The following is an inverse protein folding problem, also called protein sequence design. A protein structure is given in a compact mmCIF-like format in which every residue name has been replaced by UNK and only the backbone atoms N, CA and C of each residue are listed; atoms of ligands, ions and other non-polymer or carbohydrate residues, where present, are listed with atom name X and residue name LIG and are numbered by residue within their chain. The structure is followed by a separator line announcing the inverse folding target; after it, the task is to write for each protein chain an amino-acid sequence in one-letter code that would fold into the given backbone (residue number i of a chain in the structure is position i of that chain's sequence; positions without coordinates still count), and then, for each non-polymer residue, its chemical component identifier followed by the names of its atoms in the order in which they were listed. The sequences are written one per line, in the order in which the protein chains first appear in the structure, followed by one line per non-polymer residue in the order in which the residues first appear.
data_IF_860308111117
#
_entry.id   IF_860308111117
#
_cell.length_a   1.000
_cell.length_b   1.000
_cell.length_c   1.000
_cell.angle_alpha   90.00
_cell.angle_beta   90.00
_cell.angle_gamma   90.00
#
_symmetry.space_group_name_H-M   'P 1'
#
loop_
_entity.id
_entity.type
_entity.pdbx_description
1 polymer ?
#
# COMPACT_ATOMS: atom_id res chain seq x y z
N UNK A 1 -3.13 -12.57 7.08
CA UNK A 1 -2.92 -12.72 5.71
C UNK A 1 -1.76 -13.63 6.13
N UNK A 2 -1.03 -14.38 5.82
CA UNK A 2 0.25 -15.04 7.03
C UNK A 2 1.39 -14.82 5.59
N UNK A 3 1.52 -13.57 5.14
CA UNK A 3 2.83 -13.65 4.66
C UNK A 3 3.95 -14.09 4.73
N UNK A 4 4.69 -14.51 3.89
CA UNK A 4 5.72 -15.34 4.46
C UNK A 4 6.68 -14.46 3.42
N UNK A 5 6.29 -13.54 2.53
CA UNK A 5 7.78 -12.83 1.41
C UNK A 5 6.44 -11.20 1.35
N UNK A 6 7.63 -10.94 1.24
CA UNK A 6 7.78 -9.13 0.66
C UNK A 6 8.13 -8.83 -0.75
N UNK A 7 8.11 -8.31 -1.77
CA UNK A 7 8.60 -7.80 -2.85
C UNK A 7 8.89 -6.00 -1.99
N UNK A 8 10.56 -5.45 -2.53
CA UNK A 8 10.56 -4.15 -2.40
C UNK A 8 11.57 -3.76 -2.93
N UNK A 9 11.20 -2.41 -2.96
CA UNK A 9 12.55 -2.03 -4.36
C UNK A 9 13.04 -0.64 -3.53
N UNK A 10 14.52 -0.41 -3.53
CA UNK A 10 15.02 0.48 -3.09
C UNK A 10 14.60 1.85 -3.54
N UNK A 11 14.43 2.86 -3.20
CA UNK A 11 14.48 4.38 -4.11
C UNK A 11 15.81 4.58 -4.71
N UNK A 12 15.27 4.89 -6.30
CA UNK A 12 16.45 5.31 -7.32
C UNK A 12 17.03 6.73 -7.28
N UNK A 13 17.79 6.68 -8.10
CA UNK A 13 18.30 7.90 -8.05
C UNK A 13 17.57 9.64 -8.22
N UNK A 14 16.03 9.17 -8.77
CA UNK A 14 15.39 10.13 -9.70
C UNK A 14 14.44 10.10 -8.32
N UNK A 15 14.59 9.66 -7.40
CA UNK A 15 13.30 9.53 -6.37
C UNK A 15 12.91 11.45 -6.00
N UNK A 16 14.07 11.97 -5.75
CA UNK A 16 13.81 13.54 -5.13
C UNK A 16 13.12 14.17 -6.21
N UNK A 17 12.75 13.57 -7.48
CA UNK A 17 11.45 14.14 -8.03
C UNK A 17 10.25 12.91 -8.43
N UNK A 18 9.68 12.53 -7.41
CA UNK A 18 8.99 11.91 -6.91
C UNK A 18 7.54 12.53 -7.21
N UNK A 19 6.11 11.65 -7.41
CA UNK A 19 4.97 12.68 -7.70
C UNK A 19 4.58 13.15 -6.61
N UNK A 20 4.69 14.24 -6.06
CA UNK A 20 3.92 15.03 -5.16
C UNK A 20 3.65 16.26 -4.64
N UNK A 21 2.32 16.58 -4.43
CA UNK A 21 2.19 17.84 -4.01
C UNK A 21 2.27 18.33 -2.52
N UNK A 22 3.12 17.45 -1.73
CA UNK A 22 3.75 17.76 -0.50
C UNK A 22 4.24 18.92 -0.15
N UNK A 23 4.28 20.02 0.31
CA UNK A 23 4.69 21.01 0.81
C UNK A 23 5.87 21.34 0.91
N UNK A 24 6.90 20.16 1.61
CA UNK A 24 8.11 19.75 1.41
C UNK A 24 8.88 18.78 0.86
N UNK A 25 7.62 18.50 -0.52
CA UNK A 25 8.80 17.76 -1.92
C UNK A 25 9.80 18.10 -2.21
N UNK A 26 9.96 19.17 -2.34
CA UNK A 26 11.48 19.85 -2.86
C UNK A 26 12.69 19.50 -1.81
N UNK A 27 12.46 19.38 -0.70
CA UNK A 27 13.13 18.76 0.23
C UNK A 27 13.73 17.28 0.65
N UNK A 28 13.19 16.98 -0.15
CA UNK A 28 13.37 15.00 -0.42
C UNK A 28 14.51 14.60 -0.17
N UNK A 29 15.32 14.20 0.55
CA UNK A 29 16.63 13.79 1.02
C UNK A 29 16.62 12.24 0.56
N UNK A 30 17.51 12.10 -0.87
CA UNK A 30 17.82 10.44 -0.87
C UNK A 30 18.06 9.38 -0.16
N UNK A 31 18.94 10.12 0.49
CA UNK A 31 20.10 9.28 1.64
C UNK A 31 19.57 8.96 2.88
N UNK A 32 18.80 9.71 3.06
CA UNK A 32 17.67 9.50 4.31
C UNK A 32 16.72 8.97 3.92
N UNK A 33 16.06 8.63 2.58
CA UNK A 33 15.22 7.84 2.10
C UNK A 33 15.56 6.29 1.69
N UNK A 34 17.14 6.20 1.31
CA UNK A 34 17.33 4.94 1.53
C UNK A 34 17.46 4.39 2.91
N UNK A 35 18.32 5.27 3.70
CA UNK A 35 18.34 4.67 5.41
C UNK A 35 17.00 4.24 6.17
N UNK A 36 15.95 5.18 5.89
CA UNK A 36 14.59 4.69 6.20
C UNK A 36 13.88 3.42 5.41
N UNK A 37 14.47 3.36 4.16
CA UNK A 37 13.68 2.26 3.12
C UNK A 37 14.48 0.91 4.23
N UNK A 38 15.87 1.14 4.30
CA UNK A 38 16.69 0.03 5.16
C UNK A 38 16.06 -0.44 6.34
N UNK A 39 15.47 0.37 6.98
CA UNK A 39 14.84 0.15 8.43
C UNK A 39 13.83 -0.43 8.18
N UNK A 40 12.59 -0.03 7.15
CA UNK A 40 12.18 -0.62 6.69
C UNK A 40 11.77 -2.04 7.03
N UNK A 41 12.67 -2.15 5.44
CA UNK A 41 13.27 -3.84 5.37
C UNK A 41 14.00 -4.76 6.32
N UNK A 42 14.85 -3.89 7.15
CA UNK A 42 15.58 -4.96 8.18
C UNK A 42 13.92 -5.24 9.40
N UNK A 43 13.12 -4.47 9.57
CA UNK A 43 11.55 -4.41 10.48
C UNK A 43 10.87 -5.63 9.75
N UNK A 44 10.96 -5.56 8.49
CA UNK A 44 10.36 -7.08 7.48
C UNK A 44 10.94 -8.33 7.98
N UNK A 45 12.53 -8.34 7.85
CA UNK A 45 12.93 -9.24 7.59
C UNK A 45 12.67 -10.28 9.26
N UNK A 46 12.76 -9.49 10.60
CA UNK A 46 12.84 -9.50 12.08
C UNK A 46 11.44 -9.92 12.28
N UNK A 47 10.24 -9.40 11.57
CA UNK A 47 9.29 -10.12 11.82
C UNK A 47 9.03 -11.41 10.73
N UNK A 48 9.91 -11.56 10.33
CA UNK A 48 10.32 -13.09 9.26
C UNK A 48 9.73 -13.57 7.75
N UNK A 49 9.55 -11.83 7.47
CA UNK A 49 9.35 -12.23 5.54
C UNK A 49 11.10 -12.34 4.97
N UNK A 50 10.63 -12.83 3.97
CA UNK A 50 11.53 -13.64 3.00
C UNK A 50 11.57 -12.37 1.71
N UNK A 51 13.01 -11.85 1.85
CA UNK A 51 12.34 -10.02 1.23
C UNK A 51 12.92 -10.67 0.04
N UNK A 52 11.88 -10.41 -1.58
CA UNK A 52 12.67 -9.95 -2.82
C UNK A 52 13.14 -8.32 -3.43
N UNK A 53 14.21 -8.10 -3.45
CA UNK A 53 14.81 -7.04 -3.44
C UNK A 53 14.81 -7.00 -5.34
N UNK A 54 13.95 -5.84 -5.84
CA UNK A 54 14.36 -5.40 -7.26
C UNK A 54 15.30 -4.31 -7.16
N UNK A 55 15.98 -4.19 -8.38
CA UNK A 55 16.68 -3.36 -8.02
C UNK A 55 16.22 -1.88 -8.62
N UNK A 56 16.65 -1.18 -7.95
CA UNK A 56 16.48 0.17 -8.20
C UNK A 56 16.02 0.60 -10.20
N UNK A 57 14.82 1.60 -9.93
CA UNK A 57 14.82 2.01 -11.20
C UNK A 57 15.38 4.02 -11.43
N UNK A 58 16.54 3.84 -11.73
CA UNK A 58 16.84 5.58 -11.60
C UNK A 58 16.56 6.85 -12.59
N UNK A 59 15.52 6.05 -13.55
CA UNK A 59 14.80 6.81 -14.20
C UNK A 59 13.10 7.20 -14.10
N UNK A 60 12.86 6.29 -12.92
CA UNK A 60 11.59 6.14 -12.19
C UNK A 60 11.22 6.54 -10.80
N UNK A 61 10.99 7.68 -10.47
CA UNK A 61 11.33 8.07 -9.36
C UNK A 61 10.10 7.63 -8.23
N UNK A 62 8.72 7.29 -8.35
CA UNK A 62 7.96 6.45 -7.56
C UNK A 62 8.04 4.89 -7.75
N UNK A 63 8.98 4.56 -8.33
CA UNK A 63 9.20 2.93 -8.57
C UNK A 63 9.23 2.20 -7.46
N UNK A 64 9.84 2.98 -5.95
CA UNK A 64 10.14 2.37 -4.64
C UNK A 64 8.61 1.67 -4.15
N UNK A 65 7.85 2.68 -4.85
CA UNK A 65 5.91 2.20 -4.40
C UNK A 65 5.60 0.75 -5.42
N UNK A 66 6.52 -0.18 -4.82
CA UNK A 66 5.90 -0.97 -5.80
C UNK A 66 4.57 -2.02 -5.37
N UNK A 67 3.65 -1.38 -4.25
CA UNK A 67 2.35 -1.99 -4.18
C UNK A 67 1.54 -1.78 -5.06
N UNK A 68 1.63 -0.59 -5.86
CA UNK A 68 0.64 -0.23 -6.84
C UNK A 68 0.78 -0.62 -7.75
N UNK A 69 1.92 -2.00 -8.74
CA UNK A 69 2.14 -2.44 -9.35
C UNK A 69 1.27 -3.93 -9.58
N UNK A 70 0.89 -4.27 -8.46
CA UNK A 70 -0.12 -5.61 -8.96
C UNK A 70 -1.23 -5.64 -7.14
N UNK A 71 -1.60 -6.61 -7.51
CA UNK A 71 -2.63 -6.71 -7.04
C UNK A 71 -2.54 -8.40 -6.44
N UNK A 72 -2.28 -9.08 -5.58
CA UNK A 72 -2.29 -10.54 -5.55
C UNK A 72 -3.17 -10.92 -4.38
N UNK A 73 -3.95 -11.80 -5.03
CA UNK A 73 -4.59 -12.67 -3.81
C UNK A 73 -5.29 -14.26 -4.12
N UNK A 74 -5.16 -15.11 -3.54
CA UNK A 74 -5.04 -16.76 -3.39
C UNK A 74 -3.87 -16.88 -4.14
N UNK A 75 -4.23 -17.20 -5.42
CA UNK A 75 -2.50 -18.18 -6.76
C UNK A 75 -2.46 -17.13 -7.41
N UNK A 76 -3.01 -16.27 -7.61
CA UNK A 76 -3.65 -14.98 -8.72
C UNK A 76 -2.80 -13.98 -8.23
N UNK A 77 -2.52 -13.15 -9.46
CA UNK A 77 -2.20 -11.74 -9.65
C UNK A 77 -2.71 -10.82 -10.63
N UNK A 78 -2.96 -9.69 -10.18
CA UNK A 78 -2.97 -8.71 -11.61
C UNK A 78 -2.03 -7.73 -11.27
N UNK A 79 -1.31 -7.43 -12.25
CA UNK A 79 -0.28 -6.35 -12.86
C UNK A 79 -1.19 -5.40 -12.96
N UNK A 80 -1.17 -4.30 -12.52
CA UNK A 80 -1.86 -3.26 -12.35
C UNK A 80 -1.56 -1.78 -13.90
N UNK A 81 -2.03 -1.22 -14.44
CA UNK A 81 -1.95 -0.02 -14.90
C UNK A 81 -2.16 1.56 -14.59
N UNK A 82 -1.09 1.73 -14.21
CA UNK A 82 -0.67 3.32 -13.52
C UNK A 82 -1.63 3.91 -14.07
N UNK A 83 -2.52 5.01 -13.47
CA UNK A 83 -3.20 6.56 -14.15
C UNK A 83 -1.91 7.38 -14.57
N UNK A 84 -0.96 7.37 -13.79
CA UNK A 84 -0.30 8.35 -14.53
C UNK A 84 0.76 7.68 -15.47
N UNK A 85 1.11 8.30 -16.81
CA UNK A 85 1.97 7.42 -17.82
C UNK A 85 3.30 7.52 -17.39
N UNK A 86 3.84 8.45 -16.34
CA UNK A 86 5.03 9.04 -15.70
C UNK A 86 5.56 7.72 -14.88
N UNK A 87 4.52 7.10 -14.44
CA UNK A 87 4.88 5.57 -13.50
C UNK A 87 4.87 3.98 -14.59
N UNK A 88 4.35 4.12 -15.63
CA UNK A 88 4.51 2.96 -16.44
C UNK A 88 5.23 2.41 -16.62
N UNK A 89 5.48 1.19 -16.63
CA UNK A 89 6.69 0.41 -16.43
C UNK A 89 7.89 0.25 -15.26
N UNK A 90 7.03 0.68 -14.13
CA UNK A 90 7.20 0.22 -12.78
C UNK A 90 7.59 -1.28 -12.43
N UNK A 91 5.95 -1.75 -12.77
CA UNK A 91 5.78 -2.97 -12.97
C UNK A 91 6.13 -3.78 -13.33
N UNK A 92 7.17 -3.75 -14.74
CA UNK A 92 7.93 -5.28 -15.61
C UNK A 92 8.74 -6.31 -14.79
N UNK A 93 9.15 -5.57 -13.34
CA UNK A 93 10.12 -6.62 -12.42
C UNK A 93 9.42 -7.58 -11.39
N UNK A 94 8.28 -6.52 -11.14
CA UNK A 94 7.21 -7.10 -10.19
C UNK A 94 6.34 -7.99 -11.14
N UNK A 95 6.24 -7.89 -12.20
CA UNK A 95 5.32 -9.07 -13.12
C UNK A 95 6.29 -10.61 -13.13
N UNK A 96 7.44 -10.04 -13.44
CA UNK A 96 8.74 -11.24 -13.85
C UNK A 96 9.04 -11.74 -12.55
N UNK A 97 8.80 -11.14 -11.17
CA UNK A 97 8.86 -11.76 -9.92
C UNK A 97 7.56 -12.63 -9.90
N UNK A 98 6.25 -12.55 -9.82
CA UNK A 98 5.34 -12.55 -9.71
C UNK A 98 4.52 -13.94 -10.58
N UNK A 99 5.31 -13.96 -11.68
CA UNK A 99 5.46 -15.13 -12.40
C UNK A 99 5.75 -16.31 -11.95
N UNK A 100 6.90 -16.30 -11.15
CA UNK A 100 7.72 -17.07 -10.02
C UNK A 100 6.49 -18.01 -9.18
N UNK A 101 5.53 -17.14 -9.29
CA UNK A 101 4.53 -17.71 -7.62
C UNK A 101 3.16 -17.47 -7.99
N UNK A 102 2.60 -16.86 -9.29
CA UNK A 102 1.37 -16.72 -8.62
C UNK A 102 1.38 -16.84 -10.71
N UNK A 103 0.09 -17.06 -11.14
CA UNK A 103 -0.85 -16.76 -12.29
C UNK A 103 -0.92 -15.44 -12.38
N UNK A 104 -0.42 -14.75 -13.64
CA UNK A 104 -0.25 -13.57 -13.46
C UNK A 104 -1.24 -13.21 -15.04
N UNK A 105 -1.90 -12.27 -14.26
CA UNK A 105 -2.87 -11.44 -16.03
C UNK A 105 -2.63 -9.98 -16.07
N UNK A 106 -2.28 -8.94 -16.50
CA UNK A 106 -2.01 -7.89 -16.86
C UNK A 106 -3.54 -6.86 -17.41
N UNK A 107 -3.15 -6.31 -16.15
CA UNK A 107 -4.91 -4.96 -16.78
C UNK A 107 -4.29 -4.41 -18.15
N UNK A 108 -5.50 -3.95 -18.68
CA UNK A 108 -5.65 -3.34 -20.33
C UNK A 108 -6.28 -2.08 -20.43
N UNK A 109 -6.17 -1.46 -21.26
CA UNK A 109 -6.85 -0.06 -21.50
C UNK A 109 -8.37 -0.85 -21.64
N UNK A 110 -9.36 0.51 -21.15
CA UNK A 110 -8.89 1.68 -21.00
C UNK A 110 -9.09 1.80 -18.82
N UNK A 111 -8.75 0.12 -18.62
CA UNK A 111 -8.38 0.48 -16.93
C UNK A 111 -7.35 1.13 -16.54
N UNK A 112 -7.61 1.87 -15.58
CA UNK A 112 -6.78 2.46 -14.97
C UNK A 112 -6.90 1.70 -13.19
N UNK A 113 -5.85 1.08 -12.77
CA UNK A 113 -6.00 0.57 -11.60
C UNK A 113 -4.85 0.89 -10.75
N UNK A 114 -4.09 0.80 -9.41
CA UNK A 114 -3.01 0.99 -8.83
C UNK A 114 -3.53 0.38 -7.46
N UNK A 115 -2.52 -1.04 -7.00
CA UNK A 115 -2.78 -1.63 -5.65
C UNK A 115 -2.73 -0.46 -4.22
N UNK A 116 -2.44 0.53 -4.23
CA UNK A 116 -2.92 1.51 -3.18
C UNK A 116 -4.42 1.50 -2.96
N UNK A 117 -5.28 1.07 -4.16
CA UNK A 117 -6.09 1.60 -4.08
C UNK A 117 -7.46 0.08 -3.46
N UNK A 118 -6.45 -1.28 -2.89
CA UNK A 118 -6.95 -2.37 -2.83
C UNK A 118 -6.76 -2.85 -1.43
N UNK A 119 -7.53 -2.64 -0.25
CA UNK A 119 -7.83 -2.73 0.44
C UNK A 119 -7.94 -4.82 1.01
N UNK A 120 -7.05 -5.38 1.16
CA UNK A 120 -7.80 -6.85 1.78
C UNK A 120 -8.51 -7.48 2.78
N UNK A 121 -9.57 -7.96 3.09
CA UNK A 121 -10.26 -8.53 4.11
C UNK A 121 -10.29 -10.04 4.13
N UNK A 122 -10.30 -10.74 5.23
CA UNK A 122 -10.44 -12.17 5.40
C UNK A 122 -11.12 -12.98 3.82
N UNK A 123 -12.55 -12.78 3.43
CA UNK A 123 -13.70 -13.13 2.68
C UNK A 123 -13.79 -12.18 1.26
N UNK A 124 -13.35 -11.05 1.67
CA UNK A 124 -13.53 -10.05 -0.06
C UNK A 124 -12.35 -9.06 0.13
N UNK A 125 -12.52 -8.47 -0.74
CA UNK A 125 -11.52 -7.44 -1.69
C UNK A 125 -12.66 -6.07 -1.47
N UNK A 126 -11.77 -4.85 -0.74
CA UNK A 126 -12.68 -3.38 -1.10
C UNK A 126 -11.49 -2.86 -2.53
N UNK A 127 -12.09 -1.88 -3.54
CA UNK A 127 -11.62 -1.91 -4.00
C UNK A 127 -11.88 -0.08 -4.23
N UNK A 128 -10.92 0.81 -4.30
CA UNK A 128 -11.11 2.14 -4.51
C UNK A 128 -11.62 2.46 -5.88
N UNK A 129 -12.78 3.09 -5.79
CA UNK A 129 -13.04 4.05 -7.11
C UNK A 129 -12.35 5.72 -6.98
N UNK A 130 -11.03 5.76 -7.29
CA UNK A 130 -10.13 7.01 -7.17
C UNK A 130 -9.94 7.98 -7.95
N UNK A 131 -9.05 8.85 -8.02
CA UNK A 131 -8.24 9.87 -9.34
C UNK A 131 -7.46 8.60 -9.69
N UNK A 132 -6.54 7.56 -8.75
CA UNK A 132 -5.28 6.03 -9.50
C UNK A 132 -6.70 4.86 -10.30
N UNK A 133 -7.99 4.58 -9.60
CA UNK A 133 -8.32 3.55 -10.46
C UNK A 133 -9.58 3.45 -10.74
N UNK A 134 -9.85 2.98 -11.79
CA UNK A 134 -11.60 3.62 -12.48
C UNK A 134 -12.53 2.20 -12.19
N UNK A 135 -13.75 2.26 -12.89
CA UNK A 135 -14.60 1.02 -13.02
C UNK A 135 -14.28 0.11 -13.65
N UNK A 136 -13.39 0.20 -14.67
CA UNK A 136 -12.55 -0.65 -16.14
C UNK A 136 -11.82 -1.61 -15.26
N UNK A 137 -11.11 -0.77 -14.25
CA UNK A 137 -9.84 -1.72 -13.53
C UNK A 137 -10.16 -2.39 -12.32
N UNK A 138 -11.39 -1.95 -11.66
CA UNK A 138 -12.42 -2.92 -10.73
C UNK A 138 -12.90 -3.94 -11.54
N UNK A 139 -13.80 -4.05 -12.84
CA UNK A 139 -14.17 -5.21 -13.48
C UNK A 139 -13.09 -6.39 -13.85
N UNK A 140 -11.63 -5.03 -14.46
CA UNK A 140 -10.69 -6.32 -14.61
C UNK A 140 -10.16 -7.42 -13.33
N UNK A 141 -10.42 -6.53 -12.35
CA UNK A 141 -9.91 -6.93 -10.96
C UNK A 141 -10.65 -8.18 -10.82
N UNK A 142 -12.28 -7.97 -11.14
CA UNK A 142 -13.42 -8.86 -10.55
C UNK A 142 -13.59 -10.20 -11.38
N UNK A 143 -12.92 -9.73 -12.83
CA UNK A 143 -12.74 -11.03 -13.40
C UNK A 143 -11.84 -11.81 -13.58
N UNK A 144 -10.95 -11.86 -13.09
CA UNK A 144 -9.68 -11.90 -12.95
C UNK A 144 -9.18 -13.00 -11.37
N UNK A 145 -9.31 -12.17 -9.93
CA UNK A 145 -9.32 -12.71 -9.02
C UNK A 145 -10.88 -13.40 -8.56
N UNK A 146 -10.26 -14.54 -8.18
CA UNK A 146 -11.70 -15.78 -7.49
C UNK A 146 -11.90 -15.35 -6.12
N UNK A 147 -12.51 -13.99 -5.88
CA UNK A 147 -12.72 -13.50 -4.59
C UNK A 147 -13.96 -12.30 -4.82
N UNK A 148 -14.37 -11.82 -3.80
CA UNK A 148 -15.52 -11.02 -3.51
C UNK A 148 -15.42 -9.75 -3.90
N UNK A 149 -15.02 -8.68 -4.54
CA UNK A 149 -14.77 -7.16 -4.49
C UNK A 149 -15.93 -6.18 -4.60
N UNK A 150 -15.77 -5.65 -3.36
CA UNK A 150 -16.76 -4.25 -3.33
C UNK A 150 -16.06 -3.31 -3.80
N UNK A 151 -16.45 -1.82 -3.42
CA UNK A 151 -16.16 -0.60 -4.25
C UNK A 151 -16.42 0.34 -3.22
N UNK A 152 -15.57 1.09 -3.10
CA UNK A 152 -15.93 2.45 -2.17
C UNK A 152 -15.86 3.54 -2.77
N UNK A 153 -16.37 4.56 -4.11
CA UNK A 153 -16.19 5.62 -4.54
C UNK A 153 -15.89 6.69 -4.17
N UNK A 154 -14.84 7.32 -4.47
CA UNK A 154 -14.30 8.59 -3.73
C UNK A 154 -13.33 9.09 -4.65
N UNK A 155 -13.57 10.29 -5.74
CA UNK A 155 -12.47 10.89 -7.05
C UNK A 155 -11.81 11.91 -6.33
N UNK A 156 -11.78 11.75 -4.83
CA UNK A 156 -11.06 13.33 -4.31
C UNK A 156 -9.81 13.00 -3.68
N UNK A 157 -9.58 11.34 -3.85
CA UNK A 157 -8.49 10.85 -2.71
C UNK A 157 -7.86 10.05 -3.78
N UNK A 158 -6.29 9.88 -3.90
CA UNK A 158 -5.20 9.05 -4.27
C UNK A 158 -5.80 7.93 -4.55
N UNK A 159 -5.55 7.36 -3.33
CA UNK A 159 -5.56 5.35 -2.92
C UNK A 159 -6.50 5.31 -1.71
N UNK A 160 -7.45 4.53 -1.99
CA UNK A 160 -8.32 4.00 -0.63
C UNK A 160 -7.43 3.55 0.52
N UNK A 161 -6.47 2.66 0.48
CA UNK A 161 -5.36 2.37 1.43
C UNK A 161 -4.88 3.47 2.55
N UNK A 162 -4.79 5.09 2.14
CA UNK A 162 -4.06 5.89 2.98
C UNK A 162 -5.25 6.41 3.88
N UNK A 163 -6.43 5.73 3.76
CA UNK A 163 -7.77 6.19 4.60
C UNK A 163 -9.02 4.71 5.61
N UNK A 164 -8.23 3.63 4.84
CA UNK A 164 -8.91 2.29 5.22
C UNK A 164 -7.91 1.19 5.02
N UNK A 165 -7.28 0.67 6.40
CA UNK A 165 -6.45 -0.14 5.78
C UNK A 165 -6.98 -1.51 7.33
N UNK A 166 -7.29 -3.24 6.83
CA UNK A 166 -7.12 -3.64 7.95
C UNK A 166 -5.82 -4.16 8.24
N UNK A 167 -6.00 -4.73 9.97
CA UNK A 167 -5.24 -4.57 10.75
C UNK A 167 -5.12 -6.96 10.67
N UNK A 168 -6.02 -6.92 10.48
CA UNK A 168 -6.44 -8.36 11.29
C UNK A 168 -6.83 -8.64 12.37
N UNK A 169 -7.17 -9.74 12.91
CA UNK A 169 -8.64 -9.82 14.13
C UNK A 169 -9.87 -9.37 13.97
N UNK A 170 -10.31 -9.23 12.85
CA UNK A 170 -11.85 -8.56 12.56
C UNK A 170 -11.50 -7.37 12.67
N UNK A 171 -10.28 -6.42 12.83
CA UNK A 171 -9.86 -4.94 12.77
C UNK A 171 -9.49 -4.23 11.97
N UNK A 172 -9.98 -3.04 11.58
CA UNK A 172 -9.50 -2.15 11.06
C UNK A 172 -9.19 -0.49 11.04
N UNK A 173 -8.15 0.04 10.72
CA UNK A 173 -8.20 1.27 10.98
C UNK A 173 -8.44 2.21 9.96
N UNK A 174 -9.44 3.25 10.13
CA UNK A 174 -9.93 4.25 9.21
C UNK A 174 -10.08 5.78 9.76
N UNK A 175 -10.11 6.60 9.22
CA UNK A 175 -10.19 8.13 9.61
C UNK A 175 -12.24 8.21 9.87
N UNK A 176 -12.66 9.22 10.33
CA UNK A 176 -14.00 9.80 10.28
C UNK A 176 -14.69 10.03 9.10
N UNK A 177 -14.32 9.97 8.15
CA UNK A 177 -14.73 10.15 6.70
C UNK A 177 -15.29 8.34 6.17
N UNK A 178 -14.87 7.01 6.90
CA UNK A 178 -15.31 6.28 6.26
C UNK A 178 -15.80 5.37 7.82
N UNK A 179 -15.56 5.76 9.21
CA UNK A 179 -16.06 5.10 9.84
C UNK A 179 -17.41 4.05 9.59
N UNK A 180 -18.66 5.08 9.56
CA UNK A 180 -19.85 4.74 9.04
C UNK A 180 -20.22 3.81 7.62
N UNK A 181 -18.80 3.94 7.21
CA UNK A 181 -19.23 3.07 6.07
C UNK A 181 -19.74 1.67 5.66
N UNK A 182 -20.99 1.08 5.23
CA UNK A 182 -21.58 0.11 5.36
C UNK A 182 -20.38 -1.27 4.80
N UNK A 183 -19.69 -1.05 4.29
CA UNK A 183 -18.83 -2.21 4.14
C UNK A 183 -18.16 -2.62 4.84
N UNK A 184 -17.68 -1.50 6.01
CA UNK A 184 -16.88 -1.63 7.61
C UNK A 184 -17.99 -1.86 8.32
N UNK A 185 -19.07 -1.74 8.65
CA UNK A 185 -19.94 -2.29 9.35
C UNK A 185 -20.21 -3.51 10.95
N UNK A 186 -19.26 -4.79 9.95
CA UNK A 186 -19.06 -5.64 10.72
C UNK A 186 -17.48 -5.94 10.75
N UNK A 187 -16.68 -4.68 11.17
CA UNK A 187 -15.25 -4.91 11.76
C UNK A 187 -15.25 -4.10 12.85
N UNK A 188 -14.30 -4.73 13.65
CA UNK A 188 -14.09 -3.27 14.74
C UNK A 188 -13.30 -2.53 13.94
N UNK A 189 -13.50 -1.02 14.46
CA UNK A 189 -12.62 -0.18 14.26
C UNK A 189 -11.83 0.25 15.14
N UNK A 190 -10.32 0.94 14.47
CA UNK A 190 -9.61 1.76 15.08
C UNK A 190 -9.72 3.19 14.59
N UNK A 191 -10.37 4.46 15.08
CA UNK A 191 -10.87 5.32 14.61
C UNK A 191 -9.90 6.49 14.79
N UNK A 192 -9.07 7.07 13.69
CA UNK A 192 -8.23 8.07 13.93
C UNK A 192 -8.53 9.40 13.34
N UNK A 193 -8.68 10.73 14.08
CA UNK A 193 -9.07 11.47 13.79
C UNK A 193 -7.97 12.33 12.09
N UNK A 194 -9.11 12.46 11.65
CA UNK A 194 -8.72 13.44 9.92
C UNK A 194 -7.11 14.24 9.98
N UNK A 195 -6.43 14.84 11.12
CA UNK A 195 -5.02 14.93 11.29
C UNK A 195 -4.09 14.32 11.31
N UNK A 196 -4.27 12.94 11.66
CA UNK A 196 -4.06 11.65 11.54
C UNK A 196 -3.79 10.52 10.58
N UNK A 197 -4.39 11.21 9.53
CA UNK A 197 -5.08 10.25 8.99
C UNK A 197 -3.80 9.58 7.94
N UNK A 198 -2.66 9.87 8.00
CA UNK A 198 -1.10 9.46 7.16
C UNK A 198 -0.96 8.19 8.13
N UNK A 199 -1.41 8.38 9.56
CA UNK A 199 -1.17 7.16 10.04
C UNK A 199 -1.83 6.09 9.92
N UNK A 200 -3.17 6.02 8.81
CA UNK A 200 -3.47 4.83 8.31
C UNK A 200 -3.20 4.33 7.94
N UNK A 201 -2.41 4.48 6.83
CA UNK A 201 -1.49 4.01 5.59
C UNK A 201 -0.15 3.26 6.93
N UNK A 202 -0.52 1.93 7.63
CA UNK A 202 0.39 1.39 8.30
C UNK A 202 0.09 -0.25 7.61
N UNK A 203 1.09 -0.96 8.18
CA UNK A 203 1.44 -2.56 7.28
C UNK A 203 1.18 -3.08 8.64
N UNK A 204 0.28 -4.32 8.22
CA UNK A 204 -0.03 -5.75 9.60
C UNK A 204 0.74 -6.57 8.95
N UNK A 205 1.57 -6.71 10.16
CA UNK A 205 2.51 -9.02 9.98
C UNK A 205 2.02 -9.15 10.82
N UNK A 206 0.91 -10.60 10.74
CA UNK A 206 0.82 -11.21 12.14
C UNK A 206 -0.02 -10.23 12.93
N UNK A 207 0.72 -10.54 14.18
CA UNK A 207 0.14 -9.76 15.20
C UNK A 207 0.68 -8.04 15.42
N UNK A 208 1.48 -7.46 14.75
CA UNK A 208 2.64 -6.56 14.85
C UNK A 208 1.91 -5.71 13.28
N UNK A 209 2.26 -4.15 14.13
CA UNK A 209 1.50 -2.78 13.06
C UNK A 209 2.57 -2.57 12.97
N UNK A 210 3.38 -1.46 11.68
CA UNK A 210 4.33 -1.01 11.25
C UNK A 210 3.58 0.29 11.02
N UNK A 211 3.94 1.81 11.72
CA UNK A 211 3.41 2.85 12.10
C UNK A 211 4.12 3.80 11.16
N UNK A 212 3.67 5.24 10.99
CA UNK A 212 4.79 6.02 11.31
C UNK A 212 5.57 6.22 12.49
N UNK A 213 6.00 7.20 13.03
CA UNK A 213 6.37 7.44 14.42
C UNK A 213 5.75 8.45 14.71
N UNK A 214 5.57 9.45 14.24
CA UNK A 214 4.81 10.68 14.21
C UNK A 214 3.66 10.80 14.97
N UNK A 215 2.69 9.78 14.91
CA UNK A 215 1.25 9.69 15.66
C UNK A 215 0.87 8.80 16.62
N UNK A 216 1.46 9.45 17.63
CA UNK A 216 1.42 8.89 19.28
C UNK A 216 0.09 8.11 19.71
N UNK A 217 -0.97 9.22 18.70
CA UNK A 217 -2.72 9.07 19.21
C UNK A 217 -3.13 7.43 18.45
N UNK A 218 -2.89 7.44 17.24
CA UNK A 218 -2.84 6.37 16.52
C UNK A 218 -2.08 5.17 16.85
N UNK A 219 -0.63 5.34 17.26
CA UNK A 219 -0.08 4.15 17.67
C UNK A 219 -0.85 3.78 18.99
N UNK A 220 -1.44 4.35 19.90
CA UNK A 220 -1.96 4.15 21.54
C UNK A 220 -3.19 3.27 21.07
N UNK A 221 -4.02 3.49 20.19
CA UNK A 221 -5.25 3.65 19.32
C UNK A 221 -5.28 1.75 19.26
N UNK A 222 -4.09 1.58 18.40
CA UNK A 222 -3.68 0.29 17.95
C UNK A 222 -3.05 -0.20 18.90
N UNK A 223 -2.70 -0.27 19.55
CA UNK A 223 -1.87 -1.07 21.25
C UNK A 223 -3.04 -1.43 21.72
N UNK A 224 -4.12 -0.05 22.10
CA UNK A 224 -5.28 -0.70 22.39
C UNK A 224 -6.35 -1.92 22.08
N UNK A 225 -6.41 -1.72 20.36
CA UNK A 225 -6.96 -2.88 19.88
C UNK A 225 -6.16 -3.99 20.25
N UNK A 226 -4.82 -4.55 20.62
CA UNK A 226 -4.25 -5.44 20.79
C UNK A 226 -3.23 -6.05 20.08
N UNK A 227 -2.55 -4.91 19.06
CA UNK A 227 -1.93 -5.45 18.39
C UNK A 227 -0.29 -4.70 19.35
N UNK A 228 0.79 -5.25 18.93
CA UNK A 228 1.99 -4.76 19.23
C UNK A 228 2.22 -3.66 17.65
N UNK A 229 2.88 -2.78 18.12
CA UNK A 229 3.40 -1.48 17.57
C UNK A 229 4.82 -1.23 17.20
N UNK A 230 5.10 -0.97 16.01
CA UNK A 230 6.80 -1.12 15.52
C UNK A 230 6.44 0.50 14.89
N UNK A 231 7.16 1.65 15.65
CA UNK A 231 7.24 2.87 15.09
C UNK A 231 8.41 2.60 13.91
N UNK A 232 8.84 3.70 12.88
CA UNK A 232 9.38 4.10 12.08
C UNK A 232 9.45 4.97 11.47
N UNK A 233 10.70 5.61 11.18
CA UNK A 233 10.96 7.09 10.92
C UNK A 233 10.51 7.41 9.23
N UNK A 234 9.28 7.72 8.68
CA UNK A 234 9.02 7.89 7.38
C UNK A 234 9.32 9.03 6.52
N UNK A 235 10.00 9.66 7.24
CA UNK A 235 9.85 11.28 7.40
C UNK A 235 10.25 11.83 5.24
N UNK A 236 11.07 11.28 4.73
CA UNK A 236 11.31 11.31 3.37
C UNK A 236 9.93 10.66 2.18
N UNK A 237 9.47 9.39 2.55
CA UNK A 237 8.32 8.67 1.88
C UNK A 237 7.29 9.49 2.17
N UNK A 238 6.78 10.44 3.32
CA UNK A 238 5.55 11.54 3.83
C UNK A 238 5.80 12.70 2.59
N UNK A 239 7.27 12.85 2.48
CA UNK A 239 7.13 14.21 1.37
C UNK A 239 6.96 13.90 -0.11
N UNK A 240 6.86 12.33 -0.44
CA UNK A 240 6.59 11.97 -2.06
C UNK A 240 4.99 11.35 -1.33
N UNK A 241 4.30 11.52 -0.27
CA UNK A 241 3.02 11.20 -0.17
C UNK A 241 2.61 9.66 -0.15
N UNK A 242 3.64 9.03 0.02
CA UNK A 242 3.84 7.71 0.14
C UNK A 242 4.14 7.27 1.73
N UNK A 243 4.25 5.76 2.50
CA UNK A 243 4.04 5.61 3.56
C UNK A 243 4.05 4.02 3.53
N UNK A 244 3.96 3.15 4.47
CA UNK A 244 4.97 1.50 4.69
C UNK A 244 3.59 0.88 3.86
N UNK A 245 2.93 0.72 3.97
CA UNK A 245 1.85 0.12 2.43
C UNK A 245 2.80 0.07 1.17
N UNK A 246 3.01 1.34 0.84
CA UNK A 246 3.18 1.78 -0.93
C UNK A 246 4.66 1.14 -1.22
N UNK A 247 5.81 0.82 -0.11
CA UNK A 247 6.47 0.37 -0.48
C UNK A 247 6.77 -1.66 -0.27
N UNK A 248 6.00 -2.27 -0.66
CA UNK A 248 6.15 -3.66 -0.61
C UNK A 248 4.67 -4.15 -1.04
N UNK A 249 4.75 -5.36 -2.11
CA UNK A 249 3.70 -6.20 -1.78
C UNK A 249 4.05 -7.63 -0.87
N UNK A 250 3.00 -7.99 0.05
CA UNK A 250 3.06 -9.18 0.73
C UNK A 250 2.26 -10.05 0.20
N UNK A 251 3.09 -11.60 0.22
CA UNK A 251 2.02 -12.55 0.18
C UNK A 251 2.98 -13.86 0.30
#
# INVERSE_FOLDING_TARGET
MNAKRAIVREPGKSYINCVTSHPMGHTVNLSLAKEQHGKYCETLRELGLDLINLPPKDRLPDSCFVEDNAVVHGKKALVTRMALESRRGEDEDVQKTLLNYFSVKRATAPAIIEGGDVVHLPDKLICGITQRTNQHGVNQLRSWLDIEISSITNPNIVHLKSYIKYLGKNTAITTTEYDNHPLLKNLELVIVPEEEYYSVNCLAVADTVIMSDKFSYAQKAVENAGFDVISLNMSEFEKCQASLTCLSILF
#
